data_IF_112791167716
#
_entry.id   IF_112791167716
#
_cell.length_a   1.000
_cell.length_b   1.000
_cell.length_c   1.000
_cell.angle_alpha   90.00
_cell.angle_beta   90.00
_cell.angle_gamma   90.00
#
_symmetry.space_group_name_H-M   'P 1'
#
loop_
_entity.id
_entity.type
_entity.pdbx_description
1 polymer ?
#
# COMPACT_ATOMS: atom_id res chain seq x y z
N UNK A 1 19.69 -10.06 13.58
CA UNK A 1 18.79 -11.04 13.23
C UNK A 1 19.79 -10.98 12.06
N UNK A 2 20.42 -12.39 11.58
CA UNK A 2 20.50 -12.79 10.23
C UNK A 2 20.48 -12.08 8.94
N UNK A 3 19.04 -11.73 8.92
CA UNK A 3 18.61 -11.69 7.73
C UNK A 3 17.39 -10.14 7.78
N UNK A 4 18.22 -9.14 8.40
CA UNK A 4 17.45 -8.16 8.86
C UNK A 4 16.38 -7.98 10.26
N UNK A 5 15.90 -7.02 10.49
CA UNK A 5 14.56 -6.68 11.55
C UNK A 5 13.41 -7.48 11.10
N UNK A 6 12.80 -8.45 12.00
CA UNK A 6 11.90 -8.77 12.00
C UNK A 6 10.68 -7.47 12.68
N UNK A 7 9.90 -7.22 12.05
CA UNK A 7 8.77 -5.78 12.77
C UNK A 7 7.23 -6.76 13.04
N UNK A 8 7.01 -8.21 12.57
CA UNK A 8 6.09 -8.87 12.34
C UNK A 8 6.09 -10.17 12.65
N UNK A 9 5.34 -11.47 13.81
CA UNK A 9 5.81 -12.43 13.78
C UNK A 9 4.08 -12.70 14.31
N UNK A 10 3.43 -13.71 12.89
CA UNK A 10 2.02 -14.15 13.76
C UNK A 10 1.93 -15.86 13.08
N UNK A 11 1.52 -16.93 14.08
CA UNK A 11 1.24 -18.02 13.90
C UNK A 11 -0.32 -18.37 13.79
N UNK A 12 -0.29 -18.81 12.59
CA UNK A 12 -1.93 -19.63 12.82
C UNK A 12 -1.66 -21.10 12.69
N UNK A 13 -2.03 -21.69 14.08
CA UNK A 13 -2.70 -22.45 14.41
C UNK A 13 -3.45 -23.73 13.51
N UNK A 14 -3.10 -24.86 12.98
CA UNK A 14 -4.60 -26.10 12.93
C UNK A 14 -5.07 -25.76 13.67
N UNK A 15 -6.58 -25.60 13.36
CA UNK A 15 -7.46 -25.95 13.45
C UNK A 15 -8.35 -27.29 13.64
N UNK A 16 -8.38 -27.63 12.21
CA UNK A 16 -8.83 -28.72 12.01
C UNK A 16 -7.94 -30.20 11.45
N UNK A 17 -8.29 -31.30 11.72
CA UNK A 17 -7.14 -32.34 11.21
C UNK A 17 -6.93 -32.35 9.77
N UNK A 18 -5.77 -31.80 9.59
CA UNK A 18 -5.08 -31.92 7.88
C UNK A 18 -5.15 -30.10 7.73
N UNK A 19 -5.31 -29.39 8.56
CA UNK A 19 -4.76 -28.34 8.28
C UNK A 19 -3.36 -28.38 8.13
N UNK A 20 -2.25 -27.66 7.86
CA UNK A 20 -0.87 -26.81 8.48
C UNK A 20 -1.21 -25.52 9.47
N UNK A 21 -0.56 -25.75 9.79
CA UNK A 21 -0.13 -24.54 10.83
C UNK A 21 0.96 -23.63 9.80
N UNK A 22 0.52 -22.69 9.93
CA UNK A 22 0.98 -20.87 9.23
C UNK A 22 2.19 -19.75 10.08
N UNK A 23 2.47 -19.29 9.59
CA UNK A 23 3.37 -18.69 10.34
C UNK A 23 3.58 -17.03 9.32
N UNK A 24 3.17 -16.12 9.49
CA UNK A 24 3.58 -15.09 8.92
C UNK A 24 4.89 -14.07 9.45
N UNK A 25 5.53 -13.87 8.98
CA UNK A 25 7.09 -12.82 9.01
C UNK A 25 7.08 -11.90 8.80
N UNK A 26 6.72 -10.58 8.99
CA UNK A 26 6.70 -9.26 8.27
C UNK A 26 8.65 -8.99 8.48
N UNK A 27 9.16 -8.13 7.70
CA UNK A 27 10.28 -8.58 7.87
C UNK A 27 10.47 -6.37 7.42
N UNK A 28 11.01 -5.72 7.95
CA UNK A 28 11.64 -4.15 7.74
C UNK A 28 12.01 -3.82 6.98
N UNK A 29 12.23 -4.75 5.69
CA UNK A 29 12.53 -4.60 4.33
C UNK A 29 12.57 -5.17 3.35
N UNK A 30 12.06 -5.06 1.60
CA UNK A 30 12.39 -6.36 0.96
C UNK A 30 13.13 -7.35 0.76
N UNK A 31 14.25 -6.90 0.89
CA UNK A 31 15.74 -7.03 0.43
C UNK A 31 16.16 -8.02 1.63
N UNK A 32 15.46 -7.86 2.78
CA UNK A 32 15.45 -8.88 4.10
C UNK A 32 14.76 -10.03 4.07
N UNK A 33 13.41 -9.51 3.35
CA UNK A 33 12.86 -10.50 3.12
C UNK A 33 13.28 -11.49 1.86
N UNK A 34 13.66 -10.74 0.68
CA UNK A 34 14.26 -12.05 -0.02
C UNK A 34 15.56 -12.58 0.05
N UNK A 35 16.27 -12.10 1.38
CA UNK A 35 17.41 -13.02 1.44
C UNK A 35 16.83 -14.39 2.48
N UNK A 36 16.20 -13.78 2.83
CA UNK A 36 15.34 -14.83 4.24
C UNK A 36 14.61 -15.55 3.49
N UNK A 37 13.79 -15.50 3.02
CA UNK A 37 12.81 -16.34 2.09
C UNK A 37 14.40 -17.52 1.23
N UNK A 38 14.78 -17.07 0.47
CA UNK A 38 15.68 -17.68 -0.36
C UNK A 38 16.93 -18.50 0.22
N UNK A 39 17.11 -18.23 1.88
CA UNK A 39 18.13 -18.71 2.66
C UNK A 39 17.68 -19.65 3.80
N UNK A 40 15.88 -19.81 4.00
CA UNK A 40 15.19 -20.51 4.69
C UNK A 40 14.11 -21.14 3.72
N UNK A 41 13.78 -21.40 2.40
CA UNK A 41 13.33 -22.33 1.27
C UNK A 41 13.90 -23.82 1.52
N UNK A 42 13.20 -24.49 1.88
CA UNK A 42 13.56 -25.70 1.94
C UNK A 42 14.28 -26.55 3.28
N UNK A 43 14.42 -25.75 3.88
CA UNK A 43 15.40 -26.21 4.98
C UNK A 43 15.08 -26.85 5.67
N UNK A 44 15.62 -27.81 6.73
CA UNK A 44 15.04 -28.61 7.42
C UNK A 44 14.91 -27.97 9.25
N UNK A 45 13.43 -28.28 9.60
CA UNK A 45 13.48 -27.78 10.93
C UNK A 45 12.40 -28.98 11.34
N UNK A 46 13.39 -29.72 12.84
CA UNK A 46 12.31 -31.05 13.59
C UNK A 46 12.16 -31.99 12.25
N UNK A 47 12.85 -32.13 11.48
CA UNK A 47 12.27 -32.87 10.29
C UNK A 47 11.01 -32.29 9.51
N UNK A 48 10.83 -31.64 9.42
CA UNK A 48 9.89 -31.03 8.54
C UNK A 48 10.70 -29.85 7.56
N UNK A 49 10.67 -29.48 6.45
CA UNK A 49 11.20 -28.54 5.37
C UNK A 49 10.36 -27.60 5.32
N UNK A 50 11.02 -26.34 5.38
CA UNK A 50 10.34 -25.00 5.35
C UNK A 50 9.82 -24.61 4.03
N UNK A 51 8.62 -24.50 3.57
CA UNK A 51 7.94 -23.43 2.70
C UNK A 51 7.89 -22.39 2.62
N UNK A 52 7.92 -21.69 2.15
CA UNK A 52 8.09 -19.55 2.55
C UNK A 52 7.65 -19.00 1.34
N UNK A 53 7.01 -19.48 1.30
CA UNK A 53 6.32 -18.09 0.25
C UNK A 53 5.95 -16.42 0.12
N UNK A 54 6.05 -15.42 -0.89
CA UNK A 54 4.99 -14.19 -0.21
C UNK A 54 3.67 -14.39 0.42
N UNK A 55 3.63 -13.85 1.18
CA UNK A 55 2.08 -13.70 2.13
C UNK A 55 1.91 -12.35 0.99
N UNK A 56 0.28 -12.80 0.36
CA UNK A 56 -0.64 -11.69 -0.46
C UNK A 56 -0.75 -10.78 1.18
N UNK A 57 -0.41 -9.66 1.15
CA UNK A 57 -1.30 -8.91 2.35
C UNK A 57 -2.37 -8.32 2.50
N UNK A 58 -3.51 -8.86 3.51
CA UNK A 58 -4.69 -9.21 2.64
C UNK A 58 -4.91 -8.37 4.74
N UNK A 59 -5.78 -7.37 5.07
CA UNK A 59 -6.25 -6.79 6.05
C UNK A 59 -6.86 -7.69 6.86
N UNK A 60 -6.84 -7.27 8.15
CA UNK A 60 -7.46 -8.43 9.16
C UNK A 60 -8.58 -8.21 9.31
N UNK A 61 -9.65 -8.93 9.99
CA UNK A 61 -10.58 -8.84 11.10
C UNK A 61 -10.84 -7.21 11.57
N UNK A 62 -11.46 -6.57 11.81
CA UNK A 62 -11.50 -5.47 12.40
C UNK A 62 -10.40 -4.26 12.66
N UNK A 63 -9.45 -4.75 11.30
CA UNK A 63 -8.50 -3.58 11.14
C UNK A 63 -9.81 -1.73 9.93
N UNK A 64 -8.97 -1.06 10.51
CA UNK A 64 -9.09 -0.07 9.78
C UNK A 64 -8.75 0.18 8.36
N UNK A 65 -9.98 0.20 7.44
CA UNK A 65 -9.70 0.43 5.90
C UNK A 65 -10.36 1.92 5.43
N UNK A 66 -9.71 2.43 4.58
CA UNK A 66 -9.71 3.18 3.70
C UNK A 66 -9.95 2.79 2.24
N UNK A 67 -11.09 3.20 1.67
CA UNK A 67 -11.73 3.21 0.40
C UNK A 67 -11.64 3.85 -0.62
N UNK A 68 -10.68 3.88 -1.45
CA UNK A 68 -10.22 4.87 -2.46
C UNK A 68 -11.40 5.35 -3.40
N UNK A 69 -11.91 6.14 -3.37
CA UNK A 69 -13.11 6.32 -4.73
C UNK A 69 -12.16 7.56 -5.05
N UNK A 70 -12.47 7.42 -6.85
CA UNK A 70 -11.74 8.49 -7.88
C UNK A 70 -13.16 9.34 -7.63
N UNK A 71 -12.45 10.64 -8.33
CA UNK A 71 -13.56 11.37 -8.16
C UNK A 71 -14.28 11.71 -9.52
N UNK A 72 -15.85 11.57 -9.49
CA UNK A 72 -16.49 11.35 -10.81
C UNK A 72 -16.44 12.30 -11.71
N UNK A 73 -15.76 13.71 -11.42
CA UNK A 73 -15.42 14.71 -12.13
C UNK A 73 -14.35 14.36 -12.92
N UNK A 74 -13.90 14.24 -14.20
CA UNK A 74 -12.85 13.45 -14.66
C UNK A 74 -11.53 15.11 -15.07
N UNK A 75 -12.13 16.03 -14.97
CA UNK A 75 -11.61 17.54 -14.43
C UNK A 75 -10.75 17.80 -13.50
N UNK A 76 -11.09 17.56 -12.47
CA UNK A 76 -10.77 17.25 -11.12
C UNK A 76 -9.65 16.16 -10.55
N UNK A 77 -10.64 14.87 -11.28
CA UNK A 77 -9.48 13.91 -11.31
C UNK A 77 -8.25 14.22 -11.76
N UNK A 78 -7.94 14.61 -13.00
CA UNK A 78 -6.95 14.70 -14.42
C UNK A 78 -6.16 15.90 -12.92
N UNK A 79 -6.62 17.26 -12.40
CA UNK A 79 -6.04 17.97 -11.37
C UNK A 79 -5.24 17.20 -10.46
N UNK A 80 -5.69 16.32 -9.69
CA UNK A 80 -5.45 15.54 -8.75
C UNK A 80 -4.75 14.79 -8.98
N UNK A 81 -4.61 14.10 -10.13
CA UNK A 81 -3.65 13.10 -10.47
C UNK A 81 -2.29 13.41 -11.06
N UNK A 82 -2.19 14.94 -11.52
CA UNK A 82 -1.28 15.51 -11.91
C UNK A 82 -0.89 16.40 -10.71
N UNK A 83 -1.56 16.74 -9.57
CA UNK A 83 -0.53 17.19 -8.56
C UNK A 83 0.25 16.19 -7.82
N UNK A 84 -0.53 15.02 -7.55
CA UNK A 84 0.03 13.90 -6.88
C UNK A 84 1.22 13.57 -7.42
N UNK A 85 1.32 13.26 -9.17
CA UNK A 85 2.61 13.03 -9.82
C UNK A 85 3.80 14.08 -9.40
N UNK A 86 3.73 15.62 -9.66
CA UNK A 86 4.67 15.95 -9.25
C UNK A 86 5.37 15.96 -7.63
N UNK A 87 4.43 16.12 -7.14
CA UNK A 87 4.37 15.87 -5.27
C UNK A 87 5.02 14.46 -4.84
N UNK A 88 4.80 13.53 -5.78
CA UNK A 88 5.53 12.29 -5.68
C UNK A 88 6.66 12.42 -6.42
N UNK A 89 7.18 13.07 -7.02
CA UNK A 89 8.61 13.50 -7.81
C UNK A 89 9.48 14.47 -6.72
N UNK A 90 8.77 15.78 -7.01
CA UNK A 90 9.77 16.38 -5.90
C UNK A 90 9.36 16.84 -4.10
N UNK A 91 8.26 15.96 -3.99
CA UNK A 91 8.09 15.72 -2.14
C UNK A 91 7.05 16.87 -1.78
N UNK A 92 7.11 17.20 -0.51
CA UNK A 92 6.38 17.84 0.53
C UNK A 92 6.78 18.97 0.15
N UNK A 93 8.12 19.71 -0.08
CA UNK A 93 8.21 21.05 -0.27
C UNK A 93 7.42 21.74 -1.00
N UNK A 94 7.69 20.88 -2.17
CA UNK A 94 6.17 21.04 -3.59
C UNK A 94 4.92 21.65 -3.32
N UNK A 95 4.26 20.20 -2.33
CA UNK A 95 3.26 20.84 -2.13
C UNK A 95 2.68 21.64 -1.13
N UNK A 96 3.50 22.25 -0.29
CA UNK A 96 3.53 23.53 0.65
C UNK A 96 3.35 24.79 -0.60
N UNK A 97 4.77 24.62 -1.18
CA UNK A 97 4.39 25.67 -1.92
C UNK A 97 2.73 25.96 -3.11
N UNK A 98 2.63 24.79 -3.48
CA UNK A 98 1.13 24.92 -3.81
C UNK A 98 -0.08 25.52 -2.93
N UNK A 99 -0.40 25.01 -1.60
CA UNK A 99 -1.08 25.30 -0.86
C UNK A 99 -0.46 26.92 -0.32
N UNK A 100 0.23 27.57 -0.65
CA UNK A 100 0.65 29.22 0.31
C UNK A 100 0.28 29.77 -0.67
N UNK A 101 0.41 29.64 -2.43
CA UNK A 101 -0.15 30.45 -3.74
C UNK A 101 -1.60 30.30 -3.89
N UNK A 102 -2.41 29.30 -3.27
CA UNK A 102 -3.71 28.96 -3.80
C UNK A 102 -5.20 29.05 -2.36
N UNK A 103 -5.94 30.10 -3.20
CA UNK A 103 -6.94 29.62 -2.04
C UNK A 103 -7.37 28.43 -1.15
N UNK A 104 -8.07 28.74 -0.36
CA UNK A 104 -8.59 27.79 0.61
C UNK A 104 -9.80 27.26 -0.24
N UNK A 105 -10.51 27.61 -0.94
CA UNK A 105 -11.56 27.13 -1.49
C UNK A 105 -11.70 27.44 -3.19
N UNK A 106 -10.10 27.67 -3.64
CA UNK A 106 -10.07 27.10 -5.13
C UNK A 106 -9.16 25.87 -6.01
N UNK A 107 -8.57 25.84 -6.73
CA UNK A 107 -8.73 24.38 -7.89
C UNK A 107 -8.51 23.34 -6.48
N UNK A 108 -7.56 23.79 -5.50
CA UNK A 108 -6.80 22.98 -4.77
C UNK A 108 -7.41 23.14 -2.99
N UNK A 109 -8.48 22.97 -3.48
CA UNK A 109 -9.04 23.27 -1.82
C UNK A 109 -9.32 21.38 -0.88
N UNK A 110 -9.22 20.53 -1.78
CA UNK A 110 -8.68 19.62 -1.30
C UNK A 110 -7.51 19.01 -0.22
N UNK A 111 -6.81 20.38 -0.84
CA UNK A 111 -5.35 19.89 0.43
C UNK A 111 -5.95 20.16 1.67
N UNK A 112 -6.62 21.04 1.74
CA UNK A 112 -6.72 21.73 3.18
C UNK A 112 -8.12 20.70 3.70
N UNK A 113 -9.04 19.59 3.31
CA UNK A 113 -9.53 18.91 3.66
C UNK A 113 -9.46 17.77 3.56
N UNK A 114 -8.72 17.37 4.87
CA UNK A 114 -8.18 15.94 5.03
C UNK A 114 -8.74 14.78 4.76
N UNK A 115 -10.24 14.98 5.33
CA UNK A 115 -11.14 13.72 5.54
C UNK A 115 -12.01 13.62 4.33
N UNK A 116 -11.38 14.85 2.99
CA UNK A 116 -12.37 14.52 2.03
C UNK A 116 -12.33 13.44 1.16
N UNK A 117 -13.21 13.20 0.38
CA UNK A 117 -13.12 11.97 -0.53
C UNK A 117 -11.54 12.10 -1.95
N UNK A 118 -11.75 13.34 -2.52
CA UNK A 118 -11.05 14.12 -2.52
C UNK A 118 -8.97 13.88 -2.48
N UNK A 119 -8.97 14.68 -0.90
CA UNK A 119 -8.11 14.48 -0.20
C UNK A 119 -7.54 12.51 -0.29
N UNK A 120 -7.92 11.95 0.33
CA UNK A 120 -7.68 10.67 0.11
C UNK A 120 -7.99 9.85 -1.34
N UNK A 121 -8.40 10.28 -2.03
CA UNK A 121 -7.90 10.04 -3.45
C UNK A 121 -6.42 10.68 -4.07
N UNK A 122 -6.23 11.71 -3.35
CA UNK A 122 -5.00 12.59 -4.19
C UNK A 122 -3.41 11.69 -3.16
N UNK A 123 -4.09 11.54 -1.40
CA UNK A 123 -2.95 10.95 -0.55
C UNK A 123 -2.50 8.98 -1.63
N UNK A 124 -3.66 8.64 -1.58
CA UNK A 124 -3.17 7.21 -2.09
C UNK A 124 -2.56 7.77 -3.82
N UNK A 125 -3.13 8.47 -4.71
CA UNK A 125 -2.49 8.81 -5.77
C UNK A 125 -0.74 9.40 -6.11
N UNK A 126 -0.62 9.81 -4.91
CA UNK A 126 1.09 10.46 -4.59
C UNK A 126 1.84 9.12 -4.27
N UNK A 127 1.38 8.32 -3.43
CA UNK A 127 1.74 7.22 -3.16
C UNK A 127 1.70 6.31 -3.94
N UNK A 128 0.75 6.08 -4.98
CA UNK A 128 0.67 4.72 -6.27
C UNK A 128 2.07 5.13 -7.26
N UNK A 129 2.08 6.90 -7.14
CA UNK A 129 3.71 7.23 -8.34
C UNK A 129 4.49 7.15 -7.81
N UNK A 130 4.93 7.21 -6.51
CA UNK A 130 6.15 7.33 -5.51
C UNK A 130 6.43 5.72 -5.16
N UNK A 131 5.28 4.59 -5.72
CA UNK A 131 5.68 3.53 -5.98
C UNK A 131 5.84 2.62 -7.52
N UNK A 132 5.91 3.79 -7.98
CA UNK A 132 6.29 3.77 -10.20
C UNK A 132 5.11 3.32 -10.06
N UNK A 133 3.75 3.11 -10.04
CA UNK A 133 2.65 3.27 -10.88
C UNK A 133 2.49 4.29 -11.66
N UNK A 134 1.71 4.62 -13.11
CA UNK A 134 1.43 5.70 -13.77
C UNK A 134 -0.28 5.68 -14.13
N UNK A 135 -0.18 7.05 -15.18
CA UNK A 135 -1.43 7.10 -14.76
C UNK A 135 -2.86 6.50 -15.61
N UNK A 136 -2.33 5.88 -16.28
CA UNK A 136 -3.42 4.46 -16.74
C UNK A 136 -3.52 2.85 -15.99
N UNK A 137 -2.13 2.52 -15.79
CA UNK A 137 -2.11 1.43 -14.70
C UNK A 137 -1.42 1.50 -13.09
N UNK A 138 -2.17 0.84 -12.43
CA UNK A 138 -1.43 0.93 -10.97
C UNK A 138 -2.33 -0.18 -10.52
N UNK A 139 -1.70 -0.69 -9.44
CA UNK A 139 -1.80 -1.82 -8.26
C UNK A 139 -3.49 -1.72 -6.91
N UNK A 140 -4.06 -2.87 -7.12
CA UNK A 140 -5.59 -2.83 -6.72
C UNK A 140 -5.31 -3.33 -5.94
N UNK A 141 -4.36 -4.07 -5.37
CA UNK A 141 -4.51 -4.74 -4.13
C UNK A 141 -4.42 -4.09 -3.02
N UNK A 142 -4.72 -4.42 -1.66
CA UNK A 142 -4.92 -3.89 -0.39
C UNK A 142 -3.93 -4.23 -0.17
N UNK A 143 -3.12 -2.06 0.62
CA UNK A 143 -1.98 -2.43 1.47
C UNK A 143 -1.63 -1.24 2.34
N UNK A 144 -0.75 -1.15 2.98
CA UNK A 144 -0.71 -0.53 4.31
C UNK A 144 0.38 0.61 4.38
N UNK A 145 0.04 2.13 4.04
CA UNK A 145 0.90 3.43 4.01
C UNK A 145 1.91 3.49 4.56
N UNK A 146 1.60 2.58 6.22
CA UNK A 146 2.31 2.78 7.61
C UNK A 146 2.26 2.14 8.12
N UNK A 147 3.43 1.50 9.03
CA UNK A 147 3.47 -0.09 9.31
C UNK A 147 2.11 0.03 10.54
N UNK A 148 1.48 1.05 11.15
CA UNK A 148 0.40 1.11 12.19
C UNK A 148 -0.75 1.52 11.25
N UNK A 149 -0.74 1.71 9.99
CA UNK A 149 -1.68 2.74 9.41
C UNK A 149 -3.07 1.90 9.17
N UNK A 150 -4.36 2.63 8.74
CA UNK A 150 -5.08 2.00 7.98
C UNK A 150 -4.61 0.83 6.82
N UNK A 151 -6.00 -0.10 6.30
CA UNK A 151 -5.42 -0.56 5.31
C UNK A 151 -6.32 0.01 4.18
N UNK A 152 -5.55 0.91 3.20
CA UNK A 152 -5.75 1.03 1.59
C UNK A 152 -6.43 0.29 0.65
N UNK A 153 -7.64 0.33 -0.03
CA UNK A 153 -8.08 -0.15 -0.96
C UNK A 153 -7.93 0.58 -1.99
N UNK A 154 -7.28 0.80 -2.85
CA UNK A 154 -7.46 1.43 -4.51
C UNK A 154 -8.61 1.08 -5.19
N UNK A 155 -9.08 2.05 -5.81
CA UNK A 155 -9.62 1.47 -7.05
C UNK A 155 -9.20 0.26 -8.02
N UNK A 156 -10.54 -0.58 -8.87
CA UNK A 156 -10.05 -1.16 -9.42
C UNK A 156 -9.25 -0.45 -10.49
N UNK A 157 -8.13 -0.82 -11.43
CA UNK A 157 -7.85 -0.55 -12.57
C UNK A 157 -8.61 -0.34 -13.63
N UNK A 158 -8.74 0.77 -14.04
CA UNK A 158 -9.79 0.70 -15.26
C UNK A 158 -8.99 -0.05 -16.79
N UNK A 159 -7.49 -0.34 -16.92
CA UNK A 159 -7.32 -0.19 -18.15
C UNK A 159 -7.07 -2.48 -18.10
N UNK A 160 -7.36 -3.11 -16.66
CA UNK A 160 -7.55 -4.52 -16.57
C UNK A 160 -8.62 -5.00 -16.91
N UNK A 161 -9.51 -4.27 -17.36
CA UNK A 161 -10.96 -4.90 -18.39
C UNK A 161 -10.74 -5.56 -19.41
N UNK A 162 -9.88 -5.58 -20.04
CA UNK A 162 -9.72 -6.22 -21.36
C UNK A 162 -9.38 -7.49 -21.25
N UNK A 163 -9.64 -8.69 -20.17
CA UNK A 163 -9.33 -9.86 -20.45
C UNK A 163 -10.39 -10.86 -20.20
#
# INVERSE_FOLDING_TARGET
SRYGIVTMVDILYAKEKGERTRGYVTMGARDNADRAKDALQDREVDGVPLWIEWAKSAPKDGCRQVFVEPPVDKRKRRIIDRLAKYVAQEGHPFEQIVMERETQDGTFAFLYQHDSPDNIYYRWRTFAFAQGDNFKVWRSEAFQMSESGGWWRPPLCEAESDK
#
